data_IF_013115447474
#
_entry.id   IF_013115447474
#
_cell.length_a   1.000
_cell.length_b   1.000
_cell.length_c   1.000
_cell.angle_alpha   90.00
_cell.angle_beta   90.00
_cell.angle_gamma   90.00
#
_symmetry.space_group_name_H-M   'P 1'
#
loop_
_entity.id
_entity.type
_entity.pdbx_description
1 polymer ?
#
# COMPACT_ATOMS: atom_id res chain seq x y z
N UNK A 1 17.88 3.44 -43.20
CA UNK A 1 16.83 4.75 -43.01
C UNK A 1 15.62 3.72 -43.07
N UNK A 2 14.90 2.95 -43.43
CA UNK A 2 13.46 2.72 -43.42
C UNK A 2 13.10 1.95 -42.02
N UNK A 3 13.99 0.91 -41.40
CA UNK A 3 14.13 0.67 -40.33
C UNK A 3 14.24 1.64 -39.24
N UNK A 4 14.58 2.93 -38.82
CA UNK A 4 15.03 3.83 -38.52
C UNK A 4 13.86 4.42 -37.69
N UNK A 5 13.40 4.81 -39.45
CA UNK A 5 12.00 5.51 -39.13
C UNK A 5 10.13 4.37 -38.83
N UNK A 6 10.89 3.42 -38.65
CA UNK A 6 9.59 2.50 -38.34
C UNK A 6 9.86 2.45 -37.03
N UNK A 7 11.03 2.45 -36.20
CA UNK A 7 11.19 2.44 -35.14
C UNK A 7 11.14 3.72 -34.26
N UNK A 8 11.04 4.70 -34.99
CA UNK A 8 10.82 6.04 -34.66
C UNK A 8 8.99 5.98 -34.40
N UNK A 9 8.47 5.50 -35.23
CA UNK A 9 6.95 5.22 -34.97
C UNK A 9 6.63 4.57 -34.18
N UNK A 10 7.18 3.86 -32.95
CA UNK A 10 6.76 3.06 -31.89
C UNK A 10 7.45 3.66 -30.95
N UNK A 11 8.02 4.61 -30.80
CA UNK A 11 8.79 5.46 -30.01
C UNK A 11 9.80 5.44 -29.65
N UNK A 12 10.69 4.51 -30.19
CA UNK A 12 11.86 4.12 -30.22
C UNK A 12 13.30 5.00 -30.75
N UNK A 13 13.73 6.30 -30.06
CA UNK A 13 14.88 6.45 -30.84
C UNK A 13 16.04 6.06 -31.09
N UNK A 14 16.22 5.69 -31.82
CA UNK A 14 17.72 5.12 -32.18
C UNK A 14 19.02 5.99 -33.24
N UNK A 15 19.89 6.83 -31.89
CA UNK A 15 20.62 7.64 -32.69
C UNK A 15 22.28 6.83 -33.10
N UNK A 16 22.34 5.63 -32.45
CA UNK A 16 23.29 4.92 -33.85
C UNK A 16 23.12 3.71 -34.75
N UNK A 17 23.32 3.24 -36.06
CA UNK A 17 22.75 2.37 -36.44
C UNK A 17 23.15 0.51 -36.18
N UNK A 18 24.51 1.05 -35.70
CA UNK A 18 25.35 0.10 -34.99
C UNK A 18 24.62 -0.53 -33.37
N UNK A 19 24.13 0.12 -33.34
CA UNK A 19 23.18 -0.38 -32.10
C UNK A 19 21.73 -1.08 -32.34
N UNK A 20 21.51 -0.74 -33.41
CA UNK A 20 20.04 -2.17 -34.22
C UNK A 20 20.75 -3.29 -34.34
N UNK A 21 22.09 -3.34 -35.01
CA UNK A 21 22.33 -4.82 -35.12
C UNK A 21 22.67 -5.39 -33.67
N UNK A 22 23.25 -4.78 -32.32
CA UNK A 22 23.24 -5.70 -31.53
C UNK A 22 22.36 -5.83 -30.27
N UNK A 23 20.92 -4.68 -30.78
CA UNK A 23 19.57 -5.05 -30.21
C UNK A 23 19.36 -6.31 -30.69
N UNK A 24 19.81 -6.44 -31.62
CA UNK A 24 19.30 -7.66 -32.83
C UNK A 24 19.94 -9.12 -32.58
N UNK A 25 20.97 -9.12 -31.81
CA UNK A 25 21.49 -10.12 -31.63
C UNK A 25 21.69 -10.24 -29.70
N UNK A 26 20.53 -9.53 -28.81
CA UNK A 26 20.69 -9.69 -27.67
C UNK A 26 19.74 -11.04 -27.39
N UNK A 27 20.94 -11.47 -26.26
CA UNK A 27 20.14 -13.27 -25.58
C UNK A 27 19.52 -12.74 -24.46
N UNK A 28 19.84 -11.64 -23.73
CA UNK A 28 19.31 -11.77 -22.36
C UNK A 28 18.96 -10.42 -21.99
N UNK A 29 17.79 -10.17 -21.79
CA UNK A 29 17.54 -8.41 -20.72
C UNK A 29 17.44 -8.55 -19.35
N UNK A 30 18.04 -7.52 -19.31
CA UNK A 30 17.94 -7.09 -17.56
C UNK A 30 16.84 -5.64 -17.40
N UNK A 31 16.02 -5.97 -16.75
CA UNK A 31 15.05 -5.10 -16.24
C UNK A 31 14.80 -4.92 -14.71
N UNK A 32 14.83 -3.91 -14.21
CA UNK A 32 14.48 -3.33 -13.45
C UNK A 32 13.10 -3.69 -12.83
N UNK A 33 12.15 -3.96 -11.67
CA UNK A 33 10.72 -4.12 -11.36
C UNK A 33 10.36 -2.99 -11.04
N UNK A 34 11.09 -2.18 -10.03
CA UNK A 34 10.07 -0.69 -9.77
C UNK A 34 9.58 -0.02 -10.82
N UNK A 35 8.32 0.29 -11.48
CA UNK A 35 8.43 1.60 -12.06
C UNK A 35 8.60 1.05 -13.62
N UNK A 36 9.37 -0.12 -13.80
CA UNK A 36 9.89 -1.02 -15.32
C UNK A 36 8.20 -1.77 -15.56
N UNK A 37 8.26 -2.78 -14.82
CA UNK A 37 7.70 -3.82 -14.88
C UNK A 37 6.32 -3.48 -13.99
N UNK A 38 6.23 -2.77 -13.25
CA UNK A 38 5.18 -2.20 -12.41
C UNK A 38 5.08 -0.69 -12.94
N UNK A 39 3.78 -0.52 -12.18
CA UNK A 39 3.30 0.72 -12.15
C UNK A 39 3.91 2.31 -11.43
N UNK A 40 4.41 1.24 -10.38
CA UNK A 40 5.34 2.24 -9.11
C UNK A 40 4.24 3.27 -8.62
N UNK A 41 2.94 2.62 -8.16
CA UNK A 41 1.90 3.17 -7.72
C UNK A 41 1.18 1.96 -6.82
N UNK A 42 1.20 1.80 -5.53
CA UNK A 42 0.83 1.49 -4.28
C UNK A 42 -0.66 1.04 -4.75
N UNK A 43 -1.53 -0.03 -4.63
CA UNK A 43 -2.94 0.33 -4.78
C UNK A 43 -3.23 -1.53 -3.24
N UNK A 44 -4.33 -1.09 -2.75
CA UNK A 44 -4.96 -1.89 -1.99
C UNK A 44 -5.87 -3.17 -2.77
N UNK A 45 -4.98 -3.97 -3.04
CA UNK A 45 -5.55 -5.57 -3.50
C UNK A 45 -6.54 -6.44 -2.97
N UNK A 46 -6.71 -5.99 -1.80
CA UNK A 46 -7.56 -6.50 -0.81
C UNK A 46 -7.61 -6.03 0.90
N UNK A 47 -8.88 -5.95 1.44
CA UNK A 47 -8.69 -5.80 2.88
C UNK A 47 -9.64 -6.56 3.49
N UNK A 48 -9.10 -7.28 4.43
CA UNK A 48 -9.89 -8.11 5.40
C UNK A 48 -10.13 -7.47 6.57
N UNK A 49 -11.70 -7.37 6.94
CA UNK A 49 -12.20 -6.67 8.04
C UNK A 49 -12.15 -7.86 9.39
N UNK A 50 -12.36 -7.36 10.72
CA UNK A 50 -12.14 -8.58 11.30
C UNK A 50 -13.06 -8.11 12.61
N UNK A 51 -13.63 -6.90 12.68
CA UNK A 51 -14.41 -5.99 13.32
C UNK A 51 -16.22 -6.24 12.70
N UNK A 52 -16.57 -5.63 13.60
CA UNK A 52 -18.11 -5.56 12.93
C UNK A 52 -18.36 -3.65 12.69
N UNK A 53 -16.69 -3.20 13.05
CA UNK A 53 -17.19 -1.62 13.17
C UNK A 53 -17.69 -0.99 11.59
N UNK A 54 -18.69 0.28 11.39
CA UNK A 54 -19.49 0.28 10.21
C UNK A 54 -17.88 1.03 9.21
N UNK A 55 -18.60 0.96 7.88
CA UNK A 55 -17.64 1.57 6.85
C UNK A 55 -17.07 2.37 7.43
N UNK A 56 -18.24 3.38 7.53
CA UNK A 56 -17.80 4.83 8.01
C UNK A 56 -16.51 5.66 9.12
N UNK A 57 -17.05 4.82 9.77
CA UNK A 57 -16.13 4.86 11.72
C UNK A 57 -14.98 3.81 11.13
N UNK A 58 -14.57 2.87 10.38
CA UNK A 58 -13.27 2.60 9.88
C UNK A 58 -12.51 3.38 8.93
N UNK A 59 -13.61 4.17 8.12
CA UNK A 59 -12.94 5.04 7.10
C UNK A 59 -12.11 6.41 8.03
N UNK A 60 -12.96 6.68 8.83
CA UNK A 60 -12.32 7.86 9.92
C UNK A 60 -10.86 7.53 10.10
N UNK A 61 -10.94 6.10 10.94
CA UNK A 61 -9.54 6.03 11.76
C UNK A 61 -8.46 5.82 10.79
N UNK A 62 -9.21 5.09 9.66
CA UNK A 62 -7.63 4.91 8.80
C UNK A 62 -6.84 6.29 8.27
N UNK A 63 -8.21 7.49 7.65
CA UNK A 63 -8.30 8.74 7.27
C UNK A 63 -7.14 10.04 8.23
N UNK A 64 -7.57 9.65 9.77
CA UNK A 64 -7.45 11.00 10.41
C UNK A 64 -6.11 9.63 11.00
N UNK A 65 -5.90 8.92 10.91
CA UNK A 65 -4.09 7.93 11.10
C UNK A 65 -3.53 7.93 9.70
N UNK A 66 -3.46 8.83 8.94
CA UNK A 66 -2.53 8.77 7.78
C UNK A 66 -2.19 10.72 7.93
N UNK A 67 -0.41 10.53 7.36
CA UNK A 67 -0.28 11.40 6.52
C UNK A 67 -0.05 12.03 5.43
N UNK A 68 -0.29 10.85 4.56
CA UNK A 68 -0.62 10.89 2.82
C UNK A 68 -1.94 11.70 2.45
N UNK A 69 -1.93 12.80 1.19
CA UNK A 69 -3.15 13.21 0.61
C UNK A 69 -3.15 12.58 -0.52
N UNK A 70 -4.29 13.36 -1.30
CA UNK A 70 -4.60 13.02 -2.90
C UNK A 70 -4.52 14.16 -3.41
N UNK A 71 -4.14 14.78 -4.40
CA UNK A 71 -4.16 16.07 -4.99
C UNK A 71 -5.35 15.72 -6.01
N UNK A 72 -5.24 17.28 -6.58
CA UNK A 72 -6.43 17.50 -7.86
C UNK A 72 -6.42 16.00 -8.53
N UNK A 73 -5.33 15.62 -9.03
CA UNK A 73 -5.71 14.36 -10.38
C UNK A 73 -5.95 13.15 -9.77
N UNK A 74 -5.67 12.81 -8.14
CA UNK A 74 -6.04 11.84 -7.36
C UNK A 74 -4.45 10.80 -7.46
N UNK A 75 -3.26 11.58 -7.62
CA UNK A 75 -2.06 11.34 -7.17
C UNK A 75 -1.69 11.48 -5.74
N UNK A 76 -1.04 10.51 -5.32
CA UNK A 76 -0.38 10.26 -4.12
C UNK A 76 0.02 11.23 -3.73
N UNK A 77 0.38 12.33 -2.78
CA UNK A 77 1.10 13.06 -2.32
C UNK A 77 1.36 12.38 -0.31
N UNK A 78 2.38 12.31 -0.34
CA UNK A 78 3.50 11.51 1.15
C UNK A 78 3.62 9.80 1.13
N UNK A 79 3.41 8.87 1.65
CA UNK A 79 3.98 7.55 1.99
C UNK A 79 2.99 6.92 1.14
N UNK A 80 3.42 6.25 0.16
CA UNK A 80 2.68 5.36 -1.09
C UNK A 80 1.41 4.46 -0.35
N UNK A 81 2.39 3.37 0.93
CA UNK A 81 1.31 3.12 1.60
C UNK A 81 -0.02 3.30 1.88
N UNK A 82 0.20 4.75 2.56
CA UNK A 82 -0.84 5.64 3.33
C UNK A 82 -1.96 5.76 1.81
N UNK A 83 -1.37 6.38 0.90
CA UNK A 83 -2.21 7.03 -0.11
C UNK A 83 -3.35 5.57 -0.76
N UNK A 84 -2.32 4.63 -0.88
CA UNK A 84 -2.90 3.28 -1.16
C UNK A 84 -4.60 3.24 -0.09
N UNK A 85 -4.48 3.33 1.01
CA UNK A 85 -5.64 3.57 1.88
C UNK A 85 -6.51 4.43 1.30
N UNK A 86 -6.00 5.40 1.38
CA UNK A 86 -7.10 6.60 0.92
C UNK A 86 -7.80 6.54 -0.36
N UNK A 87 -6.96 5.94 -2.22
CA UNK A 87 -7.64 5.69 -3.00
C UNK A 87 -8.48 4.23 -2.89
N UNK A 88 -8.17 3.34 -1.62
CA UNK A 88 -9.00 2.09 -1.37
C UNK A 88 -10.09 3.09 -1.32
N UNK A 89 -10.11 3.58 0.19
CA UNK A 89 -11.79 4.48 0.53
C UNK A 89 -12.32 4.68 -0.03
N UNK A 90 -11.89 5.88 -1.08
CA UNK A 90 -12.31 6.93 -2.17
C UNK A 90 -13.52 5.57 -3.17
N UNK A 91 -12.52 4.25 -3.48
CA UNK A 91 -13.49 3.43 -4.14
C UNK A 91 -14.45 2.82 -3.19
N UNK A 92 -14.47 2.83 -2.09
CA UNK A 92 -15.52 2.39 -1.54
C UNK A 92 -16.49 3.25 -1.29
N UNK A 93 -16.79 4.50 -1.45
CA UNK A 93 -17.73 5.67 -1.89
C UNK A 93 -17.24 6.83 -0.64
N UNK A 94 -16.08 6.47 0.09
CA UNK A 94 -15.87 7.32 1.75
C UNK A 94 -14.97 8.27 0.99
N UNK A 95 -15.17 9.68 1.45
CA UNK A 95 -14.57 10.75 1.14
C UNK A 95 -13.42 11.11 2.62
N UNK A 96 -12.07 10.33 2.29
CA UNK A 96 -11.10 10.89 3.21
C UNK A 96 -11.08 12.36 4.12
N UNK A 97 -11.14 13.11 3.05
CA UNK A 97 -11.12 14.95 3.46
C UNK A 97 -11.99 14.99 4.03
N UNK A 98 -13.30 14.99 4.31
CA UNK A 98 -14.25 15.65 5.40
C UNK A 98 -13.93 14.84 6.92
N UNK A 99 -13.93 13.42 6.61
CA UNK A 99 -13.71 12.50 7.48
C UNK A 99 -12.64 12.76 8.44
N UNK A 100 -11.08 13.07 8.04
CA UNK A 100 -10.16 13.88 8.46
C UNK A 100 -10.14 15.16 9.34
N UNK A 101 -10.93 16.17 8.50
CA UNK A 101 -11.48 17.13 8.93
C UNK A 101 -12.00 17.72 9.89
N UNK A 102 -13.05 16.55 10.43
CA UNK A 102 -14.02 16.27 11.20
C UNK A 102 -12.88 15.79 12.69
N UNK A 103 -12.61 14.79 12.34
CA UNK A 103 -11.34 14.13 13.46
C UNK A 103 -10.67 14.99 13.96
N UNK A 104 -10.96 15.45 15.29
CA UNK A 104 -10.02 16.64 15.91
C UNK A 104 -8.62 15.79 16.52
N UNK A 105 -7.57 15.78 15.97
CA UNK A 105 -6.22 15.05 16.46
C UNK A 105 -5.73 16.19 17.43
N UNK A 106 -5.56 14.84 18.42
CA UNK A 106 -5.44 15.34 19.97
C UNK A 106 -3.67 15.11 20.28
N UNK A 107 -3.20 13.80 19.79
CA UNK A 107 -1.52 13.60 19.75
C UNK A 107 -1.53 12.46 18.51
N UNK A 108 -0.21 12.61 18.16
CA UNK A 108 0.15 11.65 17.48
C UNK A 108 1.11 11.10 17.42
N UNK A 109 1.79 9.63 17.06
CA UNK A 109 2.94 9.27 17.35
C UNK A 109 3.27 8.59 16.02
N UNK A 110 4.47 9.21 14.88
CA UNK A 110 4.93 8.72 14.06
C UNK A 110 5.42 7.40 13.68
N UNK A 111 5.11 6.72 12.71
CA UNK A 111 5.73 5.60 12.48
C UNK A 111 6.95 5.49 13.00
N UNK A 112 8.01 4.60 13.04
CA UNK A 112 9.53 4.39 13.76
C UNK A 112 9.72 2.88 12.90
N UNK A 113 10.96 2.45 12.53
CA UNK A 113 11.15 1.47 11.81
C UNK A 113 11.79 0.21 13.32
N UNK A 114 11.53 0.75 14.36
CA UNK A 114 11.64 0.31 15.68
C UNK A 114 10.34 -0.49 16.03
N UNK A 115 9.57 0.81 16.28
CA UNK A 115 8.18 0.59 16.66
C UNK A 115 7.05 -0.36 15.44
N UNK A 116 7.46 -0.15 14.32
CA UNK A 116 6.71 -0.71 12.85
C UNK A 116 5.33 -0.28 13.27
N UNK A 117 4.85 0.45 13.84
CA UNK A 117 3.90 0.97 13.98
C UNK A 117 3.54 2.78 14.03
N UNK A 118 2.24 3.30 13.69
CA UNK A 118 2.11 4.69 13.65
C UNK A 118 0.40 4.62 14.84
N UNK A 119 0.65 5.59 15.74
CA UNK A 119 -0.67 5.68 16.22
C UNK A 119 -1.28 7.17 16.50
N UNK A 120 -2.49 7.69 16.66
CA UNK A 120 -3.26 8.73 16.31
C UNK A 120 -4.49 8.79 17.40
N UNK A 121 -4.50 9.57 18.54
CA UNK A 121 -5.33 9.85 19.26
C UNK A 121 -6.40 10.96 18.67
N UNK A 122 -7.76 10.84 18.37
CA UNK A 122 -8.37 11.73 17.88
C UNK A 122 -9.96 11.95 18.80
N UNK A 123 -10.58 13.05 18.44
CA UNK A 123 -11.59 13.18 18.93
C UNK A 123 -12.48 12.85 17.46
N UNK A 124 -12.96 11.75 17.98
CA UNK A 124 -13.99 11.59 16.43
C UNK A 124 -15.42 12.79 16.34
N UNK A 125 -15.13 12.83 14.86
CA UNK A 125 -16.03 13.83 14.68
C UNK A 125 -17.50 12.71 14.30
N UNK A 126 -17.71 11.68 14.25
CA UNK A 126 -18.62 10.75 14.04
C UNK A 126 -19.43 10.15 15.41
N UNK A 127 -18.21 9.80 16.28
CA UNK A 127 -19.21 9.30 17.30
C UNK A 127 -19.01 10.53 18.52
N UNK A 128 -18.41 11.51 18.64
CA UNK A 128 -17.72 12.38 19.56
C UNK A 128 -16.74 11.89 20.41
N UNK A 129 -16.29 10.62 20.58
CA UNK A 129 -15.24 9.69 21.31
C UNK A 129 -14.01 9.93 21.11
N UNK A 130 -13.38 9.60 21.97
CA UNK A 130 -11.93 9.99 22.02
C UNK A 130 -11.40 8.50 21.66
N UNK A 131 -10.71 8.85 20.42
CA UNK A 131 -10.16 7.07 20.09
C UNK A 131 -8.68 6.72 19.65
N UNK A 132 -8.04 5.69 19.79
CA UNK A 132 -6.36 5.82 19.83
C UNK A 132 -6.82 4.61 18.38
N UNK A 133 -6.45 5.25 17.21
CA UNK A 133 -6.31 4.98 16.14
C UNK A 133 -4.80 4.55 16.02
N UNK A 134 -4.13 2.97 15.45
CA UNK A 134 -3.30 2.07 15.29
C UNK A 134 -2.87 1.35 14.08
N UNK A 135 -1.60 1.75 13.59
CA UNK A 135 -1.60 1.14 11.99
C UNK A 135 -0.41 0.96 12.30
N UNK A 136 0.22 -0.42 11.34
CA UNK A 136 1.60 -1.24 11.28
C UNK A 136 1.70 -2.20 10.59
N UNK A 137 2.83 -3.09 11.35
CA UNK A 137 3.05 -4.25 11.01
C UNK A 137 2.19 -5.53 11.78
N UNK A 138 1.30 -6.17 10.91
CA UNK A 138 0.44 -6.88 11.50
C UNK A 138 0.93 -7.57 12.66
N UNK A 139 1.73 -8.29 12.76
CA UNK A 139 2.23 -9.11 13.91
C UNK A 139 2.52 -8.00 15.06
N UNK A 140 3.23 -6.99 15.01
CA UNK A 140 2.80 -5.98 16.28
C UNK A 140 1.09 -5.58 16.66
N UNK A 141 1.13 -4.88 15.88
CA UNK A 141 -0.82 -4.47 15.95
C UNK A 141 -1.59 -5.82 16.58
N UNK A 142 -1.56 -6.70 16.24
CA UNK A 142 -2.07 -8.04 16.42
C UNK A 142 -1.65 -8.08 18.11
N UNK A 143 -0.36 -8.49 18.04
CA UNK A 143 -0.12 -8.65 19.73
C UNK A 143 -0.33 -7.38 20.71
N UNK A 144 -1.15 -6.33 20.15
CA UNK A 144 -1.90 -5.16 20.92
C UNK A 144 -2.87 -5.47 21.01
N UNK A 145 -3.45 -5.94 20.56
CA UNK A 145 -5.11 -6.67 20.55
C UNK A 145 -5.72 -7.44 21.93
N UNK A 146 -7.00 -7.14 22.22
CA UNK A 146 -7.61 -7.72 22.85
C UNK A 146 -7.78 -9.55 22.11
N UNK A 147 -7.44 -10.83 22.61
CA UNK A 147 -7.62 -11.75 22.63
C UNK A 147 -9.36 -12.24 21.61
N UNK A 148 -9.52 -12.02 20.37
CA UNK A 148 -10.84 -12.15 20.06
C UNK A 148 -10.63 -13.83 19.45
N UNK A 149 -9.85 -14.86 19.51
CA UNK A 149 -10.28 -16.09 18.76
C UNK A 149 -9.51 -16.61 17.34
N UNK A 150 -9.10 -15.07 16.95
CA UNK A 150 -8.83 -15.19 15.53
C UNK A 150 -7.77 -15.30 14.91
N UNK A 151 -6.82 -15.54 16.34
CA UNK A 151 -5.58 -15.32 15.85
C UNK A 151 -4.99 -16.35 14.81
N UNK A 152 -5.60 -17.63 14.71
CA UNK A 152 -5.47 -18.79 13.10
C UNK A 152 -5.62 -18.05 12.13
N UNK A 153 -6.58 -17.49 11.88
CA UNK A 153 -7.54 -17.05 11.10
C UNK A 153 -6.34 -15.65 10.26
N UNK A 154 -6.23 -15.20 11.26
CA UNK A 154 -5.21 -13.64 10.77
C UNK A 154 -3.52 -14.32 10.03
N UNK A 155 -3.52 -15.36 11.06
CA UNK A 155 -2.37 -15.90 10.31
C UNK A 155 -2.02 -16.56 8.94
N UNK A 156 -3.32 -17.57 8.83
CA UNK A 156 -3.27 -18.46 7.37
C UNK A 156 -3.53 -17.23 6.50
N UNK A 157 -4.59 -15.91 6.36
CA UNK A 157 -4.76 -15.06 5.49
C UNK A 157 -3.66 -13.85 5.40
N UNK A 158 -2.57 -13.82 6.28
CA UNK A 158 -1.25 -13.42 6.43
C UNK A 158 -0.05 -13.89 5.29
N UNK A 159 -0.14 -15.63 5.61
CA UNK A 159 0.66 -16.09 4.64
C UNK A 159 -0.03 -16.13 3.27
N UNK A 160 -1.08 -16.43 3.03
CA UNK A 160 -1.50 -15.76 1.89
C UNK A 160 -1.33 -14.59 1.38
N UNK A 161 -1.23 -13.76 1.94
CA UNK A 161 -0.32 -12.17 1.63
C UNK A 161 0.78 -12.20 1.31
N UNK A 162 1.57 -13.03 1.79
CA UNK A 162 3.06 -13.35 1.73
C UNK A 162 3.57 -13.76 0.80
N UNK A 163 2.90 -14.84 0.28
CA UNK A 163 2.80 -15.82 -0.61
C UNK A 163 2.81 -15.25 -2.25
N UNK A 164 2.01 -14.30 -2.30
CA UNK A 164 1.43 -13.43 -3.51
C UNK A 164 2.59 -12.11 -3.29
N UNK A 165 3.81 -12.26 -2.77
CA UNK A 165 4.51 -11.00 -1.88
C UNK A 165 3.89 -9.26 -2.15
N UNK A 166 2.79 -9.64 -1.45
CA UNK A 166 1.67 -8.36 -0.85
C UNK A 166 2.77 -8.26 0.37
N UNK A 167 2.89 -6.65 0.31
CA UNK A 167 2.78 -5.52 1.89
C UNK A 167 2.02 -5.40 2.75
N UNK A 168 1.77 -6.01 3.91
CA UNK A 168 0.37 -6.60 4.80
C UNK A 168 0.60 -4.98 5.60
N UNK A 169 -0.84 -4.30 6.09
CA UNK A 169 -0.77 -3.52 7.20
C UNK A 169 -1.75 -3.59 7.68
N UNK A 170 -1.50 -3.92 8.93
CA UNK A 170 -3.00 -3.75 10.02
C UNK A 170 -3.31 -2.36 10.76
N UNK A 171 -4.81 -2.75 10.74
CA UNK A 171 -5.53 -1.42 11.52
C UNK A 171 -5.96 -2.17 12.38
N UNK A 172 -6.18 -0.76 14.02
CA UNK A 172 -6.94 -1.37 15.00
C UNK A 172 -7.12 -0.33 15.43
N UNK A 173 -7.83 0.04 16.50
CA UNK A 173 -8.74 1.10 17.50
C UNK A 173 -9.12 0.61 18.67
N UNK A 174 -9.20 1.85 19.82
CA UNK A 174 -9.79 1.84 20.99
C UNK A 174 -10.56 3.25 21.37
N UNK A 175 -11.36 3.02 22.58
CA UNK A 175 -11.73 3.94 22.64
C UNK A 175 -10.88 4.38 24.06
N UNK A 176 -10.92 5.63 24.28
CA UNK A 176 -9.56 5.74 25.16
C UNK A 176 -9.86 7.18 25.89
N UNK A 177 -9.11 7.38 27.16
CA UNK A 177 -9.38 8.63 27.82
C UNK A 177 -7.76 9.39 27.74
N UNK A 178 -6.73 8.83 27.64
CA UNK A 178 -5.61 9.04 27.55
C UNK A 178 -5.29 10.47 26.66
N UNK A 179 -4.57 11.46 26.82
CA UNK A 179 -4.73 12.25 25.63
C UNK A 179 -2.41 11.92 25.42
N UNK A 180 -2.21 11.19 25.56
CA UNK A 180 -0.53 10.68 24.27
C UNK A 180 -0.73 9.57 24.25
N UNK A 181 0.09 9.30 23.22
CA UNK A 181 -0.35 7.97 22.19
C UNK A 181 0.41 6.79 22.75
N UNK A 182 1.44 7.18 23.64
CA UNK A 182 2.50 5.76 24.19
C UNK A 182 1.27 5.53 25.27
N UNK A 183 1.19 6.44 26.23
CA UNK A 183 0.18 6.14 27.56
C UNK A 183 -1.25 5.25 26.71
N UNK A 184 -1.75 5.62 25.84
CA UNK A 184 -3.18 5.13 25.29
C UNK A 184 -2.87 3.93 24.39
N UNK A 185 -1.68 3.48 23.68
CA UNK A 185 -1.34 1.73 23.46
C UNK A 185 -1.34 1.33 24.06
N UNK A 186 -0.74 1.82 25.56
CA UNK A 186 -0.01 0.89 26.67
C UNK A 186 -1.26 0.20 27.54
N UNK A 187 -2.16 1.30 27.91
CA UNK A 187 -3.18 1.06 28.25
C UNK A 187 -4.52 0.41 27.79
N UNK A 188 -4.86 0.32 26.31
CA UNK A 188 -6.10 0.14 25.51
C UNK A 188 -5.96 -1.55 25.23
N UNK A 189 -6.91 -2.33 25.55
CA UNK A 189 -7.26 -3.19 24.61
C UNK A 189 -7.81 -2.96 23.04
N UNK A 190 -6.56 -2.81 22.45
CA UNK A 190 -7.28 -2.69 20.90
C UNK A 190 -7.91 -3.74 20.46
N UNK A 191 -8.71 -3.28 19.63
CA UNK A 191 -9.96 -4.16 18.47
C UNK A 191 -9.00 -4.58 17.49
N UNK A 192 -8.74 -5.47 16.46
CA UNK A 192 -8.48 -5.43 15.56
C UNK A 192 -9.64 -5.19 14.09
N UNK A 193 -9.49 -4.66 14.23
CA UNK A 193 -9.93 -3.68 12.16
C UNK A 193 -10.06 -4.68 11.26
N UNK A 194 -8.88 -5.09 10.80
CA UNK A 194 -8.42 -5.52 9.63
C UNK A 194 -7.12 -5.36 9.30
N UNK A 195 -6.80 -6.04 8.13
CA UNK A 195 -5.39 -6.36 6.98
C UNK A 195 -5.51 -5.53 5.91
N UNK A 196 -4.99 -4.72 4.99
CA UNK A 196 -4.45 -4.36 3.55
C UNK A 196 -3.68 -5.08 3.13
N UNK A 197 -3.76 -5.48 2.27
CA UNK A 197 -2.74 -6.11 1.56
C UNK A 197 -2.24 -5.16 0.01
N UNK A 198 -1.47 -4.88 -0.04
CA UNK A 198 -0.83 -3.72 -0.61
C UNK A 198 -0.11 -4.31 -1.78
N UNK A 199 0.22 -3.72 -3.05
CA UNK A 199 1.04 -4.31 -3.56
C UNK A 199 1.26 -3.16 -5.19
N UNK A 200 2.33 -2.96 -6.04
CA UNK A 200 2.29 -2.30 -6.53
C UNK A 200 2.52 -3.09 -8.18
N UNK A 201 1.09 -3.26 -8.69
CA UNK A 201 0.48 -3.88 -9.80
C UNK A 201 2.00 -4.11 -10.71
N UNK A 202 2.07 -5.21 -11.77
CA UNK A 202 2.41 -5.26 -12.87
C UNK A 202 1.67 -4.75 -13.83
N UNK A 203 2.38 -3.68 -15.13
CA UNK A 203 1.69 -3.41 -16.14
C UNK A 203 1.44 -4.17 -17.31
N UNK A 204 0.27 -3.86 -17.56
CA UNK A 204 -1.11 -4.76 -18.41
C UNK A 204 -0.15 -4.98 -19.76
N UNK A 205 0.94 -4.56 -20.14
CA UNK A 205 1.40 -4.88 -20.95
C UNK A 205 2.62 -5.77 -21.09
N UNK A 206 3.18 -5.88 -19.85
CA UNK A 206 4.23 -6.64 -19.23
C UNK A 206 4.55 -7.95 -19.77
N UNK A 207 2.82 -8.80 -19.70
CA UNK A 207 3.00 -10.30 -19.90
C UNK A 207 3.06 -10.88 -21.16
N UNK A 208 2.22 -9.69 -21.76
CA UNK A 208 2.64 -9.95 -23.66
C UNK A 208 4.39 -9.55 -23.97
N UNK A 209 4.94 -8.42 -23.31
CA UNK A 209 6.19 -7.91 -23.77
C UNK A 209 7.06 -9.00 -23.26
N UNK A 210 7.32 -10.03 -21.79
CA UNK A 210 8.00 -11.07 -21.78
C UNK A 210 7.35 -11.99 -22.48
N UNK A 211 6.42 -12.83 -22.81
CA UNK A 211 6.11 -13.71 -23.67
C UNK A 211 7.21 -13.20 -25.09
N UNK A 212 6.69 -11.90 -25.89
CA UNK A 212 7.43 -12.44 -27.11
C UNK A 212 8.69 -12.37 -26.71
N UNK A 213 9.85 -11.70 -26.05
CA UNK A 213 11.05 -11.86 -25.38
C UNK A 213 11.14 -13.10 -25.42
N UNK A 214 10.77 -14.11 -24.96
CA UNK A 214 10.88 -15.69 -24.46
C UNK A 214 10.71 -16.46 -25.68
N UNK A 215 9.60 -16.16 -26.79
CA UNK A 215 9.19 -16.49 -27.66
C UNK A 215 10.59 -16.72 -28.72
N UNK A 216 11.44 -15.56 -28.65
CA UNK A 216 12.48 -14.75 -29.45
C UNK A 216 13.65 -15.38 -29.03
N UNK A 217 13.70 -16.74 -28.20
CA UNK A 217 14.84 -16.67 -27.01
C UNK A 217 15.80 -15.76 -26.41
N UNK A 218 15.02 -14.90 -25.80
CA UNK A 218 15.40 -13.99 -25.53
C UNK A 218 15.36 -14.02 -23.73
N UNK A 219 16.35 -14.66 -23.17
CA UNK A 219 16.02 -14.50 -21.51
C UNK A 219 15.32 -13.24 -21.04
N UNK A 220 14.90 -12.85 -20.06
CA UNK A 220 14.35 -11.67 -18.80
C UNK A 220 14.90 -11.90 -17.94
N UNK A 221 15.58 -10.92 -17.34
CA UNK A 221 16.64 -11.17 -16.03
C UNK A 221 15.69 -10.28 -15.01
N UNK A 222 15.04 -10.21 -14.12
CA UNK A 222 14.61 -8.65 -13.23
C UNK A 222 15.91 -8.97 -12.22
N UNK A 223 16.16 -7.97 -12.22
CA UNK A 223 17.42 -6.63 -11.41
C UNK A 223 16.58 -5.95 -10.60
N UNK A 224 16.23 -6.25 -8.65
CA UNK A 224 15.70 -5.25 -8.38
C UNK A 224 16.29 -5.00 -6.88
N UNK A 225 16.55 -3.82 -6.51
CA UNK A 225 16.88 -3.41 -5.20
C UNK A 225 15.75 -3.49 -4.25
N UNK A 226 14.62 -3.93 -4.23
CA UNK A 226 13.40 -4.29 -3.32
C UNK A 226 14.23 -5.86 -2.70
N UNK A 227 14.00 -5.80 -1.35
CA UNK A 227 13.94 -7.14 -0.59
C UNK A 227 13.06 -7.69 0.01
#
# INVERSE_FOLDING_TARGET
AMSMLRMLKTNNLVRRMHACETMGAVTVICTDKTGTLTQNRMHVQELVRYDALPMHDFAEIVAANSTAFLDVTGAVIGNPTEGALLEWLHAQGEDYEPLRAGAKIVDRLTFSTERKYMATIIQSGISGRRIVCVKGAPEIVRAMCAPDGKDEQVAEQLLGFQGRAMRTLAVAWAETAEDDCQRAVAAAQLHFAGVAAISDPVREDVPEAVGRCLKAGIDVKIVTGDT
#
